data_IF_025317424118
#
_entry.id   IF_025317424118
#
_cell.length_a   1.000
_cell.length_b   1.000
_cell.length_c   1.000
_cell.angle_alpha   90.00
_cell.angle_beta   90.00
_cell.angle_gamma   90.00
#
_symmetry.space_group_name_H-M   'P 1'
#
loop_
_entity.id
_entity.type
_entity.pdbx_description
1 polymer ?
#
# COMPACT_ATOMS: atom_id res chain seq x y z
N UNK A 1 2.39 -15.29 -1.00
CA UNK A 1 1.30 -15.29 0.03
C UNK A 1 1.08 -14.15 0.62
N UNK A 2 -0.62 -14.20 0.99
CA UNK A 2 -1.02 -13.10 1.26
C UNK A 2 -0.26 -12.89 2.87
N UNK A 3 -0.33 -11.78 3.64
CA UNK A 3 0.30 -12.09 4.81
C UNK A 3 -0.82 -11.25 5.38
N UNK A 4 -1.76 -11.49 6.41
CA UNK A 4 -2.77 -10.96 7.81
C UNK A 4 -1.42 -10.21 8.41
N UNK A 5 -1.92 -8.61 8.48
CA UNK A 5 -1.25 -7.87 9.24
C UNK A 5 -2.00 -6.92 10.77
N UNK A 6 -2.19 -6.71 11.93
CA UNK A 6 -2.72 -6.15 12.36
C UNK A 6 -2.20 -5.14 12.80
N UNK A 7 -3.07 -4.02 12.80
CA UNK A 7 -2.67 -2.78 12.83
C UNK A 7 -2.77 -2.22 14.63
N UNK A 8 -1.99 -1.58 14.63
CA UNK A 8 -1.89 -0.77 16.20
C UNK A 8 -2.35 0.38 16.02
N UNK A 9 -2.76 1.17 17.38
CA UNK A 9 -3.04 2.97 17.58
C UNK A 9 -2.26 3.92 16.90
N UNK A 10 -2.70 4.15 15.91
CA UNK A 10 -2.29 5.02 15.31
C UNK A 10 -1.11 4.94 13.81
N UNK A 11 -1.85 3.07 13.30
CA UNK A 11 -0.80 2.60 12.50
C UNK A 11 -1.81 3.31 11.13
N UNK A 12 -0.84 3.80 9.87
CA UNK A 12 -0.72 4.03 8.75
C UNK A 12 -1.03 3.16 7.56
N UNK A 13 -1.58 3.10 6.85
CA UNK A 13 -1.29 2.09 5.54
C UNK A 13 -0.32 2.64 4.95
N UNK A 14 -0.04 3.40 4.34
CA UNK A 14 1.21 3.74 3.78
C UNK A 14 2.38 3.47 4.57
N UNK A 15 2.60 3.32 5.93
CA UNK A 15 3.90 2.92 6.68
C UNK A 15 4.10 1.68 7.03
N UNK A 16 2.72 0.68 6.46
CA UNK A 16 2.51 -0.62 6.83
C UNK A 16 3.21 -1.09 5.45
N UNK A 17 2.74 -0.71 4.23
CA UNK A 17 3.28 -0.82 2.51
C UNK A 17 4.50 -0.37 2.81
N UNK A 18 4.83 0.68 3.22
CA UNK A 18 6.66 1.09 3.28
C UNK A 18 7.82 0.12 4.20
N UNK A 19 7.00 -0.32 5.13
CA UNK A 19 8.22 -1.25 5.83
C UNK A 19 7.34 -2.55 5.49
N UNK A 20 6.67 -3.17 4.77
CA UNK A 20 6.47 -4.50 4.45
C UNK A 20 7.15 -4.47 3.09
N UNK A 21 7.06 -3.47 1.96
CA UNK A 21 7.12 -3.30 0.48
C UNK A 21 8.36 -2.61 0.41
N UNK A 22 8.84 -1.74 0.69
CA UNK A 22 9.38 -0.77 0.60
C UNK A 22 8.93 0.66 -0.30
N UNK A 23 9.86 1.25 -0.25
CA UNK A 23 9.34 2.53 -1.18
C UNK A 23 9.16 2.37 -3.03
N UNK A 24 9.71 1.63 -3.06
CA UNK A 24 9.42 0.91 -4.62
C UNK A 24 8.35 0.33 -5.14
N UNK A 25 7.35 1.49 -5.23
CA UNK A 25 6.10 0.83 -5.69
C UNK A 25 5.17 1.30 -4.86
N UNK A 26 5.70 1.83 -3.90
CA UNK A 26 4.42 2.25 -2.90
C UNK A 26 2.74 2.56 -3.21
N UNK A 27 2.65 3.23 -4.85
CA UNK A 27 1.34 3.27 -5.23
C UNK A 27 0.58 2.21 -5.29
N UNK A 28 1.62 1.03 -6.31
CA UNK A 28 1.00 -0.42 -6.50
C UNK A 28 0.88 -0.83 -5.66
N UNK A 29 1.97 -0.72 -4.52
CA UNK A 29 1.17 -1.85 -3.15
C UNK A 29 -0.19 -0.99 -2.65
N UNK A 30 -0.58 -0.04 -2.22
CA UNK A 30 -1.24 0.26 -1.99
C UNK A 30 -2.31 0.20 -2.54
N UNK A 31 -2.98 0.53 -4.03
CA UNK A 31 -3.78 0.20 -4.75
C UNK A 31 -4.23 -1.62 -4.70
N UNK A 32 -3.30 -2.47 -4.75
CA UNK A 32 -3.29 -3.85 -4.34
C UNK A 32 -3.79 -4.86 -2.84
N UNK A 33 -3.44 -3.56 -2.12
CA UNK A 33 -4.25 -3.85 -0.89
C UNK A 33 -5.38 -3.26 -0.27
N UNK A 34 -5.79 -2.05 -1.16
CA UNK A 34 -6.71 -1.52 -1.07
C UNK A 34 -8.13 -2.54 -2.10
N UNK A 35 -7.74 -2.97 -3.21
CA UNK A 35 -8.81 -3.93 -3.59
C UNK A 35 -8.67 -5.52 -2.97
N UNK A 36 -7.28 -5.94 -2.39
CA UNK A 36 -7.77 -7.07 -1.09
C UNK A 36 -8.47 -6.83 0.10
N UNK A 37 -8.84 -5.64 0.65
CA UNK A 37 -9.21 -5.20 1.62
C UNK A 37 -10.79 -4.28 1.57
N UNK A 38 -11.71 -4.52 1.10
CA UNK A 38 -13.15 -3.87 0.48
C UNK A 38 -13.42 -2.74 2.10
N UNK A 39 -13.50 -1.95 1.86
CA UNK A 39 -13.78 -1.02 2.88
C UNK A 39 -12.88 -0.84 4.06
N UNK A 40 -11.36 -1.25 3.67
CA UNK A 40 -10.38 -0.43 4.52
C UNK A 40 -9.64 1.41 4.02
N UNK A 41 -10.40 2.00 3.03
CA UNK A 41 -10.00 3.35 2.67
C UNK A 41 -11.63 4.27 3.77
N UNK A 42 -12.57 3.63 4.30
CA UNK A 42 -13.46 3.66 4.97
C UNK A 42 -13.27 4.59 6.22
N UNK A 43 -11.90 3.50 6.63
CA UNK A 43 -11.85 3.79 8.09
C UNK A 43 -11.09 5.46 8.24
N UNK A 44 -10.25 5.59 6.91
CA UNK A 44 -9.63 7.20 7.20
C UNK A 44 -7.93 6.84 6.93
N UNK A 45 -7.14 7.82 7.02
CA UNK A 45 -5.97 7.53 6.68
C UNK A 45 -4.82 6.59 8.31
N UNK A 46 -5.81 6.96 9.09
CA UNK A 46 -4.96 6.48 10.41
C UNK A 46 -6.03 5.61 11.13
N UNK A 47 -5.17 4.54 11.53
CA UNK A 47 -6.12 3.26 11.78
C UNK A 47 -6.05 2.85 13.22
N UNK A 48 -7.37 2.53 13.86
CA UNK A 48 -7.11 2.15 15.14
C UNK A 48 -6.71 1.05 15.40
N UNK A 49 -6.54 0.23 16.97
CA UNK A 49 -5.76 -0.76 16.76
C UNK A 49 -6.91 -2.34 16.70
N UNK A 50 -6.06 -3.22 15.99
CA UNK A 50 -7.01 -4.38 16.15
C UNK A 50 -7.88 -4.46 14.06
N UNK A 51 -7.02 -3.60 13.15
CA UNK A 51 -7.51 -3.66 12.28
C UNK A 51 -6.90 -4.67 11.69
N UNK A 52 -7.36 -5.49 11.17
CA UNK A 52 -6.91 -7.07 10.11
C UNK A 52 -6.85 -6.13 8.58
N UNK A 53 -5.62 -6.40 8.60
CA UNK A 53 -5.27 -5.94 7.02
C UNK A 53 -4.64 -6.77 6.19
N UNK A 54 -5.19 -7.46 5.00
CA UNK A 54 -4.94 -8.61 4.09
C UNK A 54 -3.84 -7.94 3.56
N UNK A 55 -1.83 -8.18 3.57
CA UNK A 55 -1.07 -7.82 2.44
C UNK A 55 -0.97 -8.98 1.51
N UNK A 56 -1.55 -8.51 0.31
CA UNK A 56 -1.69 -9.80 -0.67
C UNK A 56 0.18 -9.19 -1.71
N UNK A 57 0.73 -10.81 -1.94
CA UNK A 57 1.73 -10.51 -2.66
C UNK A 57 1.65 -9.72 -3.85
N UNK A 58 2.15 -8.31 -4.29
CA UNK A 58 1.93 -7.93 -5.42
C UNK A 58 3.47 -7.79 -5.93
N UNK A 59 2.85 -7.88 -7.97
CA UNK A 59 4.79 -7.37 -8.24
C UNK A 59 5.12 -6.33 -8.66
N UNK A 60 5.86 -5.67 -8.16
CA UNK A 60 6.42 -4.24 -8.57
C UNK A 60 6.19 -4.53 -9.96
N UNK A 61 6.00 -3.58 -10.81
CA UNK A 61 5.82 -2.99 -12.34
C UNK A 61 6.48 -1.95 -12.57
N UNK A 62 7.53 -1.88 -13.29
CA UNK A 62 8.31 -0.75 -12.75
C UNK A 62 7.75 0.19 -14.31
N UNK A 63 7.01 1.38 -13.92
CA UNK A 63 6.76 1.88 -15.18
C UNK A 63 7.68 2.25 -15.92
N UNK A 64 7.42 1.98 -17.07
CA UNK A 64 8.30 2.32 -17.78
C UNK A 64 8.50 3.61 -17.89
N UNK A 65 9.53 4.48 -17.01
CA UNK A 65 9.66 6.00 -17.58
C UNK A 65 9.81 6.11 -18.63
N UNK A 66 9.15 6.61 -19.53
CA UNK A 66 8.66 7.70 -20.60
C UNK A 66 9.60 8.74 -20.25
N UNK A 67 11.13 9.34 -20.49
CA UNK A 67 11.46 9.95 -20.34
C UNK A 67 11.02 11.03 -21.60
N UNK A 68 9.67 11.66 -21.17
CA UNK A 68 9.33 12.96 -21.50
C UNK A 68 10.28 14.21 -21.80
N UNK A 69 11.19 14.73 -22.27
CA UNK A 69 11.89 15.68 -22.56
C UNK A 69 10.19 16.85 -22.99
N UNK A 70 10.17 17.39 -21.59
CA UNK A 70 9.88 18.70 -21.24
C UNK A 70 10.86 19.87 -21.34
N UNK A 71 10.21 20.71 -22.43
CA UNK A 71 11.14 21.82 -22.89
C UNK A 71 12.15 21.68 -24.20
N UNK A 72 12.15 22.38 -25.05
CA UNK A 72 13.26 23.03 -26.09
C UNK A 72 13.34 24.46 -25.67
#
# INVERSE_FOLDING_TARGET
>A
MAKNWRTTDGDMLDDICQRHYGSAGLNQSLAAVLEANPGLADIGPVYPAGVEIVLPDWVYEPEEKETFQLWD
#
